data_IF_845472133564
#
_entry.id   IF_845472133564
#
_cell.length_a   1.000
_cell.length_b   1.000
_cell.length_c   1.000
_cell.angle_alpha   90.00
_cell.angle_beta   90.00
_cell.angle_gamma   90.00
#
_symmetry.space_group_name_H-M   'P 1'
#
loop_
_entity.id
_entity.type
_entity.pdbx_description
1 polymer ?
#
# COMPACT_ATOMS: atom_id res chain seq x y z
N UNK A 1 -27.86 -34.87 50.54
CA UNK A 1 -26.47 -34.11 49.97
C UNK A 1 -26.31 -33.89 48.49
N UNK A 2 -26.76 -32.74 48.12
CA UNK A 2 -26.68 -32.07 47.12
C UNK A 2 -25.52 -31.61 46.34
N UNK A 3 -25.08 -32.24 45.62
CA UNK A 3 -23.43 -31.83 44.43
C UNK A 3 -23.81 -30.20 43.92
N UNK A 4 -22.92 -29.53 44.31
CA UNK A 4 -22.55 -28.32 43.45
C UNK A 4 -21.77 -28.96 42.43
N UNK A 5 -22.97 -28.15 41.03
CA UNK A 5 -22.15 -28.19 40.04
C UNK A 5 -20.85 -26.93 39.66
N UNK A 6 -20.41 -26.54 39.29
CA UNK A 6 -19.08 -25.23 38.67
C UNK A 6 -20.41 -24.94 38.09
N UNK A 7 -20.57 -23.78 37.82
CA UNK A 7 -20.80 -23.09 36.47
C UNK A 7 -20.22 -22.28 36.27
N UNK A 8 -19.46 -22.53 34.89
CA UNK A 8 -18.42 -22.42 33.99
C UNK A 8 -18.98 -20.68 33.69
N UNK A 9 -18.88 -20.05 34.18
CA UNK A 9 -18.60 -18.63 33.71
C UNK A 9 -17.44 -18.55 32.04
N UNK A 10 -18.02 -17.80 31.05
CA UNK A 10 -17.47 -17.42 29.97
C UNK A 10 -15.85 -16.15 30.35
N UNK A 11 -15.02 -16.82 30.65
CA UNK A 11 -13.83 -15.43 30.52
C UNK A 11 -14.16 -14.76 29.64
N UNK A 12 -14.18 -13.36 29.91
CA UNK A 12 -14.02 -12.53 28.94
C UNK A 12 -12.96 -11.65 28.75
N UNK A 13 -12.26 -12.81 27.68
CA UNK A 13 -11.15 -12.38 26.96
C UNK A 13 -11.12 -10.77 26.38
N UNK A 14 -11.41 -10.10 26.56
CA UNK A 14 -10.84 -8.94 26.05
C UNK A 14 -10.24 -9.06 25.13
N UNK A 15 -10.51 -9.14 24.07
CA UNK A 15 -9.88 -9.09 22.88
C UNK A 15 -9.01 -7.51 22.59
N UNK A 16 -7.85 -7.88 22.80
CA UNK A 16 -7.15 -6.40 22.75
C UNK A 16 -7.23 -6.13 20.89
N UNK A 17 -7.53 -4.76 20.98
CA UNK A 17 -7.99 -4.67 19.91
C UNK A 17 -6.60 -5.01 18.99
N UNK A 18 -6.47 -5.76 17.68
CA UNK A 18 -5.47 -6.06 17.37
C UNK A 18 -4.95 -4.74 16.49
N UNK A 19 -3.35 -4.57 16.63
CA UNK A 19 -3.13 -3.76 15.97
C UNK A 19 -2.71 -3.78 14.86
N UNK A 20 -3.41 -5.23 14.19
CA UNK A 20 -2.79 -5.62 12.74
C UNK A 20 -4.15 -4.82 12.33
N UNK A 21 -3.92 -4.25 10.92
CA UNK A 21 -4.64 -3.40 9.94
C UNK A 21 -4.65 -4.45 9.15
N UNK A 22 -3.41 -5.17 8.20
CA UNK A 22 -3.81 -6.22 6.86
C UNK A 22 -3.33 -7.50 7.81
N UNK A 23 -3.90 -8.42 7.69
CA UNK A 23 -4.03 -10.12 7.51
C UNK A 23 -3.72 -10.87 6.75
N UNK A 24 -2.42 -11.46 6.59
CA UNK A 24 -1.97 -12.32 5.52
C UNK A 24 -1.94 -13.81 5.71
N UNK A 25 -2.74 -14.66 5.60
CA UNK A 25 -2.25 -16.61 6.12
C UNK A 25 -2.77 -17.64 4.61
N UNK A 26 -1.02 -17.79 4.34
CA UNK A 26 -1.05 -19.01 3.54
C UNK A 26 -1.64 -18.35 2.17
N UNK A 27 -1.93 -16.84 1.78
CA UNK A 27 -1.77 -16.65 0.35
C UNK A 27 -1.69 -17.18 -0.71
N UNK A 28 -2.00 -17.77 -1.79
CA UNK A 28 -1.25 -18.35 -2.91
C UNK A 28 -2.09 -17.78 -3.95
N UNK A 29 -1.63 -17.13 -5.19
CA UNK A 29 -2.12 -16.78 -6.36
C UNK A 29 -1.31 -17.57 -7.56
N UNK A 30 -2.28 -17.77 -8.42
CA UNK A 30 -1.73 -18.27 -9.78
C UNK A 30 -1.86 -17.14 -11.31
N UNK A 31 -1.82 -17.72 -11.63
CA UNK A 31 -1.92 -17.08 -13.12
C UNK A 31 -1.65 -17.93 -14.01
N UNK A 32 -3.29 -18.79 -14.46
CA UNK A 32 -3.32 -20.33 -15.16
C UNK A 32 -2.38 -20.93 -14.76
N UNK A 33 -1.30 -21.51 -14.88
CA UNK A 33 -0.44 -22.79 -14.59
C UNK A 33 0.49 -22.10 -13.71
N UNK A 34 0.86 -20.63 -13.65
CA UNK A 34 2.13 -20.45 -13.45
C UNK A 34 1.83 -19.75 -11.51
N UNK A 35 2.61 -20.10 -10.58
CA UNK A 35 2.44 -19.74 -9.32
C UNK A 35 3.47 -18.66 -8.64
N UNK A 36 2.18 -17.62 -9.05
CA UNK A 36 3.11 -16.25 -8.35
C UNK A 36 3.68 -16.00 -7.31
N UNK A 37 2.41 -16.09 -6.05
CA UNK A 37 2.55 -16.36 -4.64
C UNK A 37 2.38 -17.22 -4.03
N UNK A 38 3.37 -18.11 -3.17
CA UNK A 38 3.42 -19.26 -2.83
C UNK A 38 3.32 -19.46 -0.97
N UNK A 39 2.18 -19.15 -0.84
CA UNK A 39 2.06 -19.13 0.55
C UNK A 39 2.47 -17.56 1.70
N UNK A 40 1.95 -16.74 1.07
CA UNK A 40 2.66 -15.44 1.85
C UNK A 40 1.47 -15.35 3.18
N UNK A 41 2.01 -15.36 4.69
CA UNK A 41 1.86 -15.49 5.68
C UNK A 41 3.13 -13.77 6.55
N UNK A 42 1.47 -12.99 6.71
CA UNK A 42 2.12 -11.88 7.38
C UNK A 42 1.36 -10.92 7.73
N UNK A 43 1.82 -9.77 8.69
CA UNK A 43 0.89 -8.95 9.33
C UNK A 43 1.98 -7.62 9.25
N UNK A 44 0.55 -6.42 9.27
CA UNK A 44 1.04 -5.14 9.02
C UNK A 44 -0.11 -4.35 10.02
N UNK A 45 0.77 -3.46 10.93
CA UNK A 45 0.33 -3.13 11.73
C UNK A 45 -0.35 -1.36 11.62
N UNK A 46 -0.76 -0.92 12.22
CA UNK A 46 -1.75 0.39 11.81
C UNK A 46 -0.44 1.06 12.46
N UNK A 47 0.00 2.04 11.22
CA UNK A 47 0.42 3.46 11.36
C UNK A 47 2.27 2.62 10.81
N UNK A 48 2.39 1.47 10.29
CA UNK A 48 3.58 0.64 9.78
C UNK A 48 3.85 1.16 8.40
N UNK A 49 5.29 1.46 8.09
CA UNK A 49 6.07 1.63 7.10
C UNK A 49 6.44 0.29 6.65
N UNK A 50 5.70 -0.66 5.78
CA UNK A 50 6.89 -1.89 5.27
C UNK A 50 7.18 -1.60 3.60
N UNK A 51 8.60 -2.04 3.54
CA UNK A 51 8.91 -1.60 2.21
C UNK A 51 8.95 -3.36 1.82
N UNK A 52 8.45 -3.21 0.37
CA UNK A 52 8.78 -4.78 -0.22
C UNK A 52 9.76 -4.65 -1.78
N UNK A 53 10.68 -5.58 -1.14
CA UNK A 53 12.21 -5.34 -2.51
C UNK A 53 12.40 -7.18 -2.90
N UNK A 54 13.12 -7.00 -3.60
CA UNK A 54 13.30 -8.09 -4.47
C UNK A 54 13.61 -8.35 -6.08
N UNK A 55 14.03 -9.27 -6.72
CA UNK A 55 14.43 -9.06 -8.38
C UNK A 55 12.60 -8.88 -8.68
N UNK A 56 12.57 -8.59 -9.74
CA UNK A 56 11.62 -8.56 -10.55
C UNK A 56 11.48 -10.04 -11.05
N UNK A 57 10.03 -9.80 -10.75
CA UNK A 57 8.72 -10.91 -11.37
C UNK A 57 8.65 -11.57 -10.06
N UNK A 58 9.44 -11.73 -8.62
CA UNK A 58 9.19 -12.34 -7.42
C UNK A 58 7.85 -12.58 -6.87
N UNK A 59 6.99 -11.33 -7.06
CA UNK A 59 5.66 -10.97 -7.20
C UNK A 59 4.93 -10.53 -6.37
N UNK A 60 6.29 -8.98 -5.90
CA UNK A 60 5.55 -8.06 -5.01
C UNK A 60 4.71 -7.03 -5.53
N UNK A 61 4.71 -6.69 -6.31
CA UNK A 61 3.21 -5.90 -7.24
C UNK A 61 2.43 -7.09 -7.53
N UNK A 62 2.44 -8.08 -7.51
CA UNK A 62 1.19 -9.04 -7.59
C UNK A 62 0.36 -9.15 -5.97
N UNK A 63 1.19 -9.39 -4.93
CA UNK A 63 0.95 -9.46 -3.29
C UNK A 63 0.49 -8.48 -3.49
N UNK A 64 0.82 -7.21 -3.26
CA UNK A 64 0.10 -5.75 -2.73
C UNK A 64 -1.27 -5.06 -3.82
N UNK A 65 -1.64 -5.97 -4.92
CA UNK A 65 -2.85 -5.57 -5.68
C UNK A 65 -3.76 -6.97 -5.27
N UNK A 66 -3.18 -8.13 -4.58
CA UNK A 66 -4.08 -8.94 -3.70
C UNK A 66 -4.87 -8.21 -2.28
N UNK A 67 -4.37 -7.38 -1.52
CA UNK A 67 -4.69 -6.62 -0.65
C UNK A 67 -5.73 -5.93 -1.05
N UNK A 68 -6.09 -4.85 -2.15
CA UNK A 68 -6.92 -4.18 -2.43
C UNK A 68 -8.11 -5.22 -3.24
N UNK A 69 -8.30 -6.41 -3.98
CA UNK A 69 -8.43 -7.08 -4.73
C UNK A 69 -8.72 -7.21 -6.20
N UNK A 70 -7.44 -5.79 -6.58
CA UNK A 70 -7.09 -5.87 -8.25
C UNK A 70 -6.60 -7.18 -8.65
N UNK A 71 -5.92 -8.09 -8.12
CA UNK A 71 -6.02 -9.29 -8.26
C UNK A 71 -6.12 -10.04 -7.40
N UNK A 72 -7.09 -11.38 -7.90
CA UNK A 72 -7.70 -12.26 -6.85
C UNK A 72 -6.60 -13.41 -6.38
N UNK A 73 -6.57 -14.01 -4.91
CA UNK A 73 -5.91 -14.83 -4.97
C UNK A 73 -6.65 -15.57 -4.29
N UNK A 74 -6.63 -17.28 -4.95
CA UNK A 74 -7.00 -17.96 -4.81
C UNK A 74 -7.32 -19.14 -3.88
N UNK A 75 -5.79 -18.91 -2.77
CA UNK A 75 -6.15 -19.76 -1.67
C UNK A 75 -5.44 -19.07 -0.13
N UNK A 76 -5.81 -19.04 0.75
CA UNK A 76 -5.37 -18.71 2.22
C UNK A 76 -6.66 -17.52 1.94
N UNK A 77 -6.01 -16.76 3.42
CA UNK A 77 -6.87 -15.21 3.82
C UNK A 77 -6.32 -14.00 3.93
N UNK A 78 -7.02 -13.36 3.25
CA UNK A 78 -6.94 -11.67 3.64
C UNK A 78 -7.83 -10.93 4.31
N UNK A 79 -7.44 -10.32 5.39
CA UNK A 79 -8.09 -9.24 6.32
C UNK A 79 -7.71 -8.17 5.98
N UNK A 80 -8.43 -7.04 5.70
CA UNK A 80 -8.02 -5.69 5.88
C UNK A 80 -9.09 -4.84 6.70
N UNK A 81 -8.33 -4.00 7.49
CA UNK A 81 -9.33 -3.37 8.74
C UNK A 81 -10.27 -4.23 9.26
N UNK A 82 -10.27 -5.37 9.61
CA UNK A 82 -11.15 -6.05 10.12
C UNK A 82 -11.73 -6.47 8.85
N UNK A 83 -12.14 -6.46 7.83
CA UNK A 83 -13.04 -7.16 7.07
C UNK A 83 -12.04 -8.02 6.21
N UNK A 84 -12.78 -9.05 5.82
CA UNK A 84 -12.36 -10.55 5.39
C UNK A 84 -12.35 -10.00 3.58
N UNK A 85 -11.44 -10.40 2.93
CA UNK A 85 -11.37 -10.35 1.38
C UNK A 85 -12.18 -11.52 0.64
N UNK A 86 -13.39 -11.23 0.80
CA UNK A 86 -14.46 -12.58 0.11
C UNK A 86 -15.12 -12.46 -1.54
N UNK A 87 -15.34 -13.29 -1.95
CA UNK A 87 -15.93 -12.89 -3.36
C UNK A 87 -17.83 -11.71 -3.16
N UNK A 88 -17.58 -11.47 -2.21
CA UNK A 88 -18.68 -10.37 -1.55
C UNK A 88 -18.21 -8.81 -1.90
N UNK A 89 -18.84 -8.50 -3.35
CA UNK A 89 -18.74 -7.10 -3.72
C UNK A 89 -18.89 -5.87 -2.87
N UNK A 90 -19.71 -6.17 -1.68
CA UNK A 90 -19.72 -4.92 -0.63
C UNK A 90 -18.32 -5.06 0.12
N UNK A 91 -17.95 -5.88 0.60
CA UNK A 91 -16.61 -6.09 1.17
C UNK A 91 -15.61 -5.53 0.08
N UNK A 92 -15.41 -5.77 -0.95
CA UNK A 92 -14.78 -5.37 -1.57
C UNK A 92 -14.72 -3.51 -1.91
N UNK A 93 -15.74 -3.13 -2.16
CA UNK A 93 -16.15 -1.98 -2.05
C UNK A 93 -15.59 -1.01 -0.85
N UNK A 94 -16.05 -1.83 0.39
CA UNK A 94 -15.60 -1.25 1.36
C UNK A 94 -14.25 -1.33 1.77
N UNK A 95 -13.50 -1.98 1.57
CA UNK A 95 -11.78 -2.07 1.29
C UNK A 95 -11.19 -1.17 -0.04
N UNK A 96 -11.53 -1.49 -0.61
CA UNK A 96 -11.15 -0.42 -2.31
C UNK A 96 -11.05 1.11 -1.65
N UNK A 97 -12.33 1.64 -0.56
CA UNK A 97 -12.60 2.95 -0.69
C UNK A 97 -11.82 3.48 0.79
N UNK A 98 -10.99 2.68 1.36
CA UNK A 98 -10.22 2.26 2.74
C UNK A 98 -8.72 1.97 2.51
N UNK A 99 -8.19 1.14 1.15
CA UNK A 99 -7.02 1.40 0.57
C UNK A 99 -6.93 2.29 -0.68
N UNK A 100 -5.95 2.91 -0.22
CA UNK A 100 -5.01 4.01 -2.08
C UNK A 100 -4.10 3.06 -2.25
N UNK A 101 -4.29 3.77 -3.49
CA UNK A 101 -2.93 2.93 -4.52
C UNK A 101 -2.73 3.55 -5.57
N UNK A 102 -1.14 3.48 -5.06
CA UNK A 102 -0.76 4.42 -6.24
C UNK A 102 0.22 3.30 -7.59
N UNK A 103 0.16 3.63 -8.79
CA UNK A 103 1.08 2.85 -9.35
C UNK A 103 2.04 3.53 -10.45
N UNK A 104 2.96 2.39 -10.73
CA UNK A 104 3.82 2.81 -11.58
C UNK A 104 3.64 3.91 -12.69
N UNK A 105 2.56 3.47 -13.46
CA UNK A 105 2.08 4.30 -14.89
C UNK A 105 0.95 5.57 -14.32
N UNK A 106 0.89 6.00 -13.04
CA UNK A 106 0.13 7.11 -12.93
C UNK A 106 -1.27 7.02 -12.77
N UNK A 107 -1.49 6.51 -13.77
CA UNK A 107 -3.29 5.83 -14.31
C UNK A 107 -4.21 6.97 -13.86
N UNK A 108 -3.66 8.42 -14.27
CA UNK A 108 -4.73 9.31 -14.61
C UNK A 108 -5.53 9.78 -15.48
N UNK A 109 -6.87 10.17 -15.46
CA UNK A 109 -7.64 10.20 -16.55
C UNK A 109 -7.69 11.24 -17.52
N UNK A 110 -7.03 10.92 -18.52
CA UNK A 110 -6.26 12.08 -19.70
C UNK A 110 -6.63 13.31 -20.02
N UNK A 111 -8.62 12.49 -20.17
CA UNK A 111 -9.83 13.37 -20.38
C UNK A 111 -10.11 14.47 -19.04
N UNK A 112 -9.72 14.52 -18.14
CA UNK A 112 -10.30 14.87 -16.74
C UNK A 112 -9.09 16.09 -16.46
N UNK A 113 -9.07 17.09 -16.26
CA UNK A 113 -8.06 18.05 -15.70
C UNK A 113 -7.31 17.55 -13.95
N UNK A 114 -6.53 17.81 -13.44
CA UNK A 114 -5.61 17.64 -11.94
C UNK A 114 -6.73 17.70 -11.33
N UNK A 115 -7.71 18.80 -11.05
CA UNK A 115 -9.11 18.92 -10.35
C UNK A 115 -10.15 17.67 -10.37
N UNK A 116 -10.28 17.86 -11.25
CA UNK A 116 -11.71 16.98 -11.57
C UNK A 116 -10.99 14.98 -11.60
N UNK A 117 -9.24 14.87 -11.81
CA UNK A 117 -9.20 12.99 -11.25
C UNK A 117 -9.04 13.21 -9.85
N UNK A 118 -8.80 14.26 -8.81
CA UNK A 118 -8.67 14.75 -7.52
C UNK A 118 -10.26 14.19 -6.90
N UNK A 119 -11.45 14.81 -7.75
CA UNK A 119 -12.24 15.38 -7.15
C UNK A 119 -13.73 14.55 -7.13
N UNK A 120 -13.42 13.77 -8.58
CA UNK A 120 -14.20 12.73 -8.95
C UNK A 120 -14.80 11.39 -7.91
N UNK A 121 -13.77 10.88 -7.04
CA UNK A 121 -13.60 9.69 -6.71
C UNK A 121 -14.36 10.05 -4.95
N UNK A 122 -14.13 10.94 -4.40
CA UNK A 122 -14.73 11.49 -3.26
C UNK A 122 -16.10 12.03 -3.60
N UNK A 123 -16.19 12.91 -4.64
CA UNK A 123 -18.06 13.35 -4.71
C UNK A 123 -18.75 12.03 -5.03
N UNK A 124 -18.47 10.80 -5.75
CA UNK A 124 -19.12 9.57 -6.12
C UNK A 124 -19.20 8.50 -5.44
N UNK A 125 -18.34 8.10 -4.61
CA UNK A 125 -17.63 7.36 -3.38
C UNK A 125 -18.13 7.95 -1.89
N UNK A 126 -17.88 8.47 -1.61
CA UNK A 126 -17.94 9.62 -0.44
C UNK A 126 -19.04 10.49 -0.05
N UNK A 127 -19.49 11.09 -1.35
CA UNK A 127 -20.92 11.34 -1.51
C UNK A 127 -20.71 13.05 -1.05
N UNK A 128 -19.41 13.65 -0.92
CA UNK A 128 -18.90 15.05 -0.81
C UNK A 128 -19.54 16.08 -1.68
N UNK A 129 -19.93 16.86 -1.31
CA UNK A 129 -20.42 18.66 -2.30
C UNK A 129 -19.33 18.42 -3.05
N UNK A 130 -19.40 19.30 -4.17
CA UNK A 130 -18.57 20.14 -5.34
C UNK A 130 -17.36 20.92 -4.50
N UNK A 131 -18.02 21.45 -3.80
CA UNK A 131 -17.46 22.79 -2.95
C UNK A 131 -16.54 21.80 -1.86
N UNK A 132 -16.77 20.78 -1.45
CA UNK A 132 -15.89 20.42 -0.22
C UNK A 132 -14.92 19.20 -1.05
N UNK A 133 -15.47 19.05 -2.00
CA UNK A 133 -14.66 17.95 -3.01
C UNK A 133 -13.40 18.82 -3.49
N UNK A 134 -13.40 20.10 -4.05
CA UNK A 134 -12.71 21.29 -4.72
C UNK A 134 -11.87 21.87 -3.40
N UNK A 135 -12.09 22.11 -2.04
CA UNK A 135 -11.54 22.57 -1.11
C UNK A 135 -10.58 21.68 -0.98
N UNK A 136 -11.04 20.21 -0.79
CA UNK A 136 -10.38 19.66 -0.30
C UNK A 136 -8.96 18.77 -1.12
N UNK A 137 -9.01 19.23 -2.37
CA UNK A 137 -8.15 18.70 -3.49
C UNK A 137 -7.06 19.74 -3.57
N UNK A 138 -7.27 20.98 -3.36
CA UNK A 138 -6.95 22.28 -3.40
C UNK A 138 -5.32 22.24 -2.11
N UNK A 139 -6.01 22.14 -1.09
CA UNK A 139 -5.44 21.51 -0.13
C UNK A 139 -4.24 20.04 0.16
N UNK A 140 -4.94 19.05 -0.44
CA UNK A 140 -3.60 17.86 -1.08
C UNK A 140 -3.14 18.58 -2.25
N UNK A 141 -3.21 19.38 -3.28
CA UNK A 141 -2.15 19.96 -3.89
C UNK A 141 -1.52 20.69 -3.58
N UNK A 142 -1.72 21.67 -2.70
CA UNK A 142 -0.53 22.13 -1.59
C UNK A 142 0.43 21.20 -0.92
N UNK A 143 -0.20 20.25 -0.47
CA UNK A 143 0.39 19.26 0.69
C UNK A 143 1.49 18.52 -0.57
N UNK A 144 1.20 17.97 -1.65
CA UNK A 144 2.16 17.36 -2.75
C UNK A 144 2.85 18.65 -3.52
N UNK A 145 2.92 19.99 -3.24
CA UNK A 145 3.84 20.94 -4.02
C UNK A 145 3.16 21.36 -5.32
N UNK A 146 2.04 21.38 -5.45
CA UNK A 146 2.10 21.59 -7.14
C UNK A 146 -0.17 22.32 -7.29
N UNK A 147 0.11 23.09 -6.56
CA UNK A 147 -1.02 23.72 -6.40
C UNK A 147 -1.71 24.60 -7.84
N UNK A 148 -0.85 25.10 -8.14
CA UNK A 148 -0.89 25.80 -9.66
C UNK A 148 -1.18 24.78 -10.81
N UNK A 149 -0.56 23.65 -10.69
CA UNK A 149 -1.44 22.47 -11.88
C UNK A 149 -2.79 22.29 -11.64
N UNK A 150 -3.35 22.24 -10.76
CA UNK A 150 -4.85 22.47 -10.71
C UNK A 150 -5.98 21.87 -11.92
N UNK A 151 -5.71 23.29 -13.15
CA UNK A 151 -6.38 23.40 -14.27
C UNK A 151 -5.75 22.23 -15.45
N UNK A 152 -4.82 22.09 -15.51
CA UNK A 152 -4.11 21.17 -16.28
C UNK A 152 -4.48 19.92 -16.81
N UNK A 153 -4.24 19.43 -18.14
CA UNK A 153 -4.26 18.00 -17.82
C UNK A 153 -3.36 17.21 -17.89
N UNK A 154 -3.68 16.17 -17.48
CA UNK A 154 -1.98 14.79 -17.61
C UNK A 154 -1.74 15.43 -18.65
N UNK A 155 -1.27 15.64 -19.56
CA UNK A 155 -0.51 15.48 -21.14
C UNK A 155 0.52 16.89 -20.89
N UNK A 156 0.02 17.61 -20.34
CA UNK A 156 0.33 18.75 -19.83
C UNK A 156 1.62 18.98 -18.48
N UNK A 157 1.96 18.02 -18.20
CA UNK A 157 2.63 17.50 -16.64
C UNK A 157 3.76 16.80 -16.95
N UNK A 158 5.09 17.25 -16.01
CA UNK A 158 5.85 15.87 -15.71
C UNK A 158 5.44 14.92 -15.56
N UNK A 159 6.19 13.63 -15.70
CA UNK A 159 6.04 12.17 -14.85
C UNK A 159 5.71 12.49 -13.01
N UNK A 160 6.73 12.93 -12.83
CA UNK A 160 7.19 13.72 -11.30
C UNK A 160 5.70 13.92 -10.78
N UNK A 161 5.51 15.28 -11.85
CA UNK A 161 3.84 15.98 -11.31
C UNK A 161 2.60 15.22 -11.18
N UNK A 162 2.75 14.42 -12.55
CA UNK A 162 1.53 13.07 -12.96
C UNK A 162 1.53 12.24 -11.58
N UNK A 163 2.81 11.85 -10.77
CA UNK A 163 2.46 10.66 -9.70
C UNK A 163 2.35 11.07 -8.40
N UNK A 164 2.78 12.53 -8.28
CA UNK A 164 1.79 13.77 -7.80
C UNK A 164 0.40 14.08 -7.50
N UNK A 165 0.02 13.85 -8.66
CA UNK A 165 -1.38 14.13 -8.81
C UNK A 165 -2.04 12.71 -8.51
N UNK A 166 -1.13 11.58 -8.46
CA UNK A 166 -1.68 10.23 -8.59
C UNK A 166 -1.67 10.05 -7.06
N UNK A 167 -1.05 10.52 -6.08
CA UNK A 167 -0.83 10.54 -4.69
C UNK A 167 -1.92 11.28 -4.38
N UNK A 168 -2.38 12.84 -4.76
CA UNK A 168 -3.15 13.30 -4.27
C UNK A 168 -4.69 12.94 -4.22
N UNK A 169 -5.20 12.15 -5.56
CA UNK A 169 -6.11 11.58 -6.08
C UNK A 169 -6.32 10.11 -5.03
N UNK A 170 -5.32 9.69 -4.64
CA UNK A 170 -5.51 8.50 -3.77
C UNK A 170 -5.61 8.90 -2.63
N UNK A 171 -5.19 10.16 -1.85
CA UNK A 171 -5.11 10.33 -0.43
C UNK A 171 -6.70 11.34 -0.06
N UNK A 172 -7.50 11.51 -1.33
CA UNK A 172 -8.58 12.65 -1.34
C UNK A 172 -9.65 11.56 -0.96
N UNK A 173 -9.53 9.71 -0.93
CA UNK A 173 -10.33 9.61 -0.53
C UNK A 173 -10.06 9.12 1.04
N UNK A 174 -9.48 9.84 1.64
CA UNK A 174 -9.18 9.32 3.18
C UNK A 174 -8.41 8.19 3.64
N UNK A 175 -7.69 7.54 2.81
CA UNK A 175 -7.61 5.91 2.68
C UNK A 175 -7.02 5.85 4.39
N UNK A 176 -7.11 4.52 4.85
CA UNK A 176 -6.38 3.92 6.10
C UNK A 176 -5.35 3.70 5.85
N UNK A 177 -4.54 3.19 4.46
CA UNK A 177 -3.64 2.58 4.03
C UNK A 177 -3.54 2.89 2.83
N UNK A 178 -2.05 2.91 2.35
CA UNK A 178 -1.54 3.35 1.33
C UNK A 178 -0.59 2.32 0.41
N UNK A 179 -0.57 1.93 -0.68
CA UNK A 179 -0.17 0.97 -1.73
C UNK A 179 0.33 1.71 -2.45
N UNK A 180 1.95 1.19 -2.77
CA UNK A 180 2.49 2.00 -3.80
C UNK A 180 3.30 0.98 -4.53
N UNK A 181 3.28 1.00 -5.72
CA UNK A 181 3.70 -0.15 -6.42
C UNK A 181 4.62 0.55 -7.43
N UNK A 182 5.92 0.70 -7.55
CA UNK A 182 6.86 1.04 -7.66
C UNK A 182 6.94 2.70 -8.38
N UNK A 183 6.72 3.45 -7.33
CA UNK A 183 6.17 4.61 -7.54
C UNK A 183 7.10 5.53 -8.43
N UNK A 184 7.95 5.13 -8.42
CA UNK A 184 9.76 6.11 -9.13
C UNK A 184 10.12 5.55 -10.08
N UNK A 185 9.53 4.10 -10.53
CA UNK A 185 10.30 3.23 -11.64
C UNK A 185 10.21 4.06 -12.92
N UNK A 186 9.08 4.63 -13.51
CA UNK A 186 8.64 5.68 -14.72
C UNK A 186 9.46 6.63 -14.54
N UNK A 187 9.81 7.67 -13.76
CA UNK A 187 10.63 8.42 -13.43
C UNK A 187 11.42 8.88 -14.00
N UNK A 188 12.22 9.91 -14.60
CA UNK A 188 13.52 10.36 -14.42
C UNK A 188 14.71 11.00 -13.34
N UNK A 189 15.26 10.78 -13.04
CA UNK A 189 15.95 11.05 -11.16
C UNK A 189 15.81 11.92 -11.09
N UNK A 190 15.72 13.15 -11.63
CA UNK A 190 15.42 14.70 -11.34
C UNK A 190 14.20 14.83 -10.94
N UNK A 191 13.35 13.74 -11.12
CA UNK A 191 12.06 13.67 -10.71
C UNK A 191 11.89 13.10 -9.42
N UNK A 192 12.52 11.75 -9.04
CA UNK A 192 12.43 10.89 -7.87
C UNK A 192 12.23 11.31 -6.65
N UNK A 193 13.05 12.29 -6.64
CA UNK A 193 13.13 13.47 -4.94
C UNK A 193 11.94 13.30 -4.93
N UNK A 194 11.37 14.72 -5.47
CA UNK A 194 9.99 14.91 -4.72
C UNK A 194 9.10 14.43 -4.93
N UNK A 195 8.82 13.28 -5.66
CA UNK A 195 7.54 11.94 -5.39
C UNK A 195 8.21 11.23 -3.63
N UNK A 196 9.57 10.91 -3.64
CA UNK A 196 9.98 10.66 -2.31
C UNK A 196 9.93 11.36 -1.19
N UNK A 197 9.76 12.68 -1.42
CA UNK A 197 9.53 13.53 -0.15
C UNK A 197 8.02 13.46 0.03
N UNK A 198 7.17 13.71 -0.82
CA UNK A 198 5.94 13.53 -0.65
C UNK A 198 5.47 12.72 0.56
N UNK A 199 6.05 10.98 0.10
CA UNK A 199 5.97 9.72 0.87
C UNK A 199 6.88 9.72 2.32
N UNK A 200 7.28 10.58 2.19
CA UNK A 200 8.33 10.65 3.53
C UNK A 200 7.61 11.45 4.69
N UNK A 201 6.59 12.29 3.83
CA UNK A 201 5.87 13.38 4.59
C UNK A 201 4.38 12.29 4.91
N UNK A 202 4.09 11.62 4.37
CA UNK A 202 3.22 10.66 4.98
C UNK A 202 3.58 9.43 5.61
N UNK A 203 4.66 9.06 5.52
CA UNK A 203 5.45 8.28 6.71
C UNK A 203 5.55 8.66 7.89
N UNK A 204 6.26 10.22 8.07
CA UNK A 204 6.19 10.75 9.50
C UNK A 204 4.92 11.24 9.49
N UNK A 205 3.87 11.11 9.02
CA UNK A 205 2.29 11.30 9.55
C UNK A 205 1.81 10.58 9.97
N UNK A 206 2.43 9.00 10.48
CA UNK A 206 1.91 8.11 10.71
C UNK A 206 0.87 6.99 9.65
N UNK A 207 0.92 7.54 8.77
CA UNK A 207 0.22 7.24 7.16
C UNK A 207 0.83 5.12 7.13
N UNK A 208 -0.45 4.45 7.57
CA UNK A 208 0.58 3.00 7.07
C UNK A 208 0.47 2.58 5.78
N UNK A 209 1.52 2.02 5.31
CA UNK A 209 2.07 2.64 4.04
C UNK A 209 2.93 0.90 3.54
N UNK A 210 2.27 0.25 2.95
CA UNK A 210 3.38 -1.09 1.82
C UNK A 210 3.80 -0.18 0.54
N UNK A 211 5.17 -0.36 0.23
CA UNK A 211 5.76 0.46 -0.48
C UNK A 211 6.73 -0.43 -1.38
N UNK A 212 6.34 -1.07 -2.91
CA UNK A 212 7.55 -1.51 -3.71
C UNK A 212 8.22 -0.53 -4.22
N UNK A 213 9.13 -0.99 -4.15
CA UNK A 213 10.67 -0.07 -4.16
C UNK A 213 12.00 -0.13 -4.77
N UNK A 214 12.69 0.17 -5.61
CA UNK A 214 14.38 -0.19 -5.71
C UNK A 214 15.28 1.06 -5.00
N UNK A 215 14.15 2.12 -4.25
CA UNK A 215 14.80 3.21 -3.94
C UNK A 215 15.46 2.90 -2.48
N UNK A 216 16.42 2.10 -2.05
CA UNK A 216 16.94 1.86 -1.20
C UNK A 216 17.34 2.78 0.10
N UNK A 217 18.22 3.73 -0.48
CA UNK A 217 18.02 4.85 0.28
C UNK A 217 16.86 5.75 1.23
N UNK A 218 15.62 5.35 0.49
CA UNK A 218 14.35 5.96 1.22
C UNK A 218 13.92 4.54 1.63
N UNK A 219 13.98 3.32 1.40
CA UNK A 219 13.82 2.53 2.36
C UNK A 219 14.48 2.13 3.70
N UNK A 220 15.68 2.96 3.44
CA UNK A 220 16.83 2.73 5.18
C UNK A 220 15.85 3.34 5.84
N UNK A 221 15.62 5.32 4.99
CA UNK A 221 15.21 6.33 6.16
C UNK A 221 13.44 6.21 6.45
N UNK A 222 12.87 5.39 6.11
CA UNK A 222 10.93 5.68 6.34
C UNK A 222 10.71 4.16 6.56
N UNK A 223 11.59 2.92 6.36
CA UNK A 223 10.46 1.74 6.64
C UNK A 223 10.99 1.43 8.18
N UNK A 224 9.71 1.13 8.44
CA UNK A 224 9.88 0.00 10.01
C UNK A 224 10.35 -1.43 9.82
N UNK A 225 9.47 -1.58 8.40
CA UNK A 225 10.53 -3.41 8.19
C UNK A 225 10.50 -3.38 7.19
N UNK A 226 11.45 -4.31 6.14
CA UNK A 226 11.69 -5.11 5.21
C UNK A 226 10.91 -6.17 4.93
N UNK A 227 10.74 -6.33 3.76
CA UNK A 227 10.39 -7.96 3.48
C UNK A 227 11.00 -8.15 1.87
N UNK A 228 11.95 -8.90 2.04
CA UNK A 228 12.70 -9.53 0.81
C UNK A 228 11.35 -10.40 0.00
N UNK A 229 11.33 -10.31 -1.08
CA UNK A 229 10.55 -11.55 -2.13
C UNK A 229 11.59 -12.28 -2.74
N UNK A 230 11.24 -13.33 -3.17
CA UNK A 230 12.56 -13.80 -4.01
C UNK A 230 11.28 -15.72 -4.25
N UNK A 231 10.97 -15.68 -5.69
CA UNK A 231 10.09 -16.82 -6.27
C UNK A 231 8.73 -16.91 -5.56
N UNK A 232 8.10 -15.91 -5.12
CA UNK A 232 6.62 -15.59 -4.97
C UNK A 232 6.79 -16.25 -3.37
N UNK A 233 7.77 -16.06 -2.34
CA UNK A 233 7.59 -15.85 -1.02
C UNK A 233 8.54 -15.47 -0.29
N UNK A 234 8.19 -14.46 0.66
CA UNK A 234 9.11 -13.80 1.70
C UNK A 234 9.98 -14.88 2.14
N UNK A 235 11.27 -14.18 1.85
CA UNK A 235 12.49 -15.23 2.04
C UNK A 235 13.29 -14.61 2.81
N UNK A 236 13.05 -13.02 3.59
CA UNK A 236 13.51 -12.63 4.89
C UNK A 236 12.78 -11.58 4.86
N UNK A 237 12.67 -11.16 6.39
CA UNK A 237 11.82 -9.81 6.99
C UNK A 237 12.69 -9.13 7.99
N UNK A 238 12.90 -7.77 8.29
CA UNK A 238 13.35 -7.60 9.63
C UNK A 238 13.46 -5.85 9.37
N UNK A 239 14.26 -5.14 10.57
CA UNK A 239 14.32 -3.79 10.32
C UNK A 239 15.34 -3.74 9.28
N UNK A 240 15.11 -2.35 8.48
CA UNK A 240 15.99 -1.50 8.17
C UNK A 240 16.89 -1.80 8.24
N UNK A 241 18.03 -1.97 9.07
CA UNK A 241 19.20 -1.77 9.97
C UNK A 241 20.11 -3.49 9.41
N UNK A 242 18.93 -4.28 9.93
CA UNK A 242 18.93 -5.73 10.23
C UNK A 242 18.99 -6.23 8.69
N UNK A 243 18.16 -5.97 7.90
CA UNK A 243 18.38 -6.46 6.24
C UNK A 243 19.53 -5.55 5.63
N UNK A 244 20.44 -4.64 5.95
CA UNK A 244 21.47 -3.95 5.14
C UNK A 244 22.70 -4.41 5.83
N UNK A 245 22.35 -4.31 7.05
CA UNK A 245 23.52 -4.72 8.10
C UNK A 245 24.26 -6.34 7.90
N UNK A 246 23.03 -6.91 8.29
CA UNK A 246 23.40 -8.34 8.46
C UNK A 246 22.34 -9.05 7.90
N UNK A 247 22.63 -9.43 7.00
CA UNK A 247 20.88 -10.11 6.28
C UNK A 247 21.36 -11.52 6.36
N UNK A 248 20.16 -12.49 6.48
CA UNK A 248 20.49 -13.85 6.96
C UNK A 248 20.34 -14.46 5.72
N UNK A 249 19.39 -14.51 4.64
CA UNK A 249 19.41 -15.12 3.21
C UNK A 249 20.14 -14.54 2.07
N UNK A 250 20.70 -15.97 1.61
CA UNK A 250 21.63 -15.28 0.47
C UNK A 250 21.02 -14.73 -0.59
N UNK A 251 19.73 -14.67 -0.74
CA UNK A 251 18.82 -14.36 -1.81
C UNK A 251 19.10 -13.03 -1.52
N UNK A 252 18.71 -12.47 -0.30
CA UNK A 252 18.67 -10.96 0.33
C UNK A 252 20.59 -10.37 0.23
N UNK A 253 21.33 -11.43 0.23
CA UNK A 253 22.73 -10.79 0.14
C UNK A 253 23.17 -10.28 -1.34
N UNK A 254 22.83 -11.34 -1.65
CA UNK A 254 23.11 -11.22 -3.85
C UNK A 254 22.13 -9.92 -4.60
N UNK A 255 21.30 -9.56 -3.79
CA UNK A 255 20.32 -8.58 -4.07
C UNK A 255 20.84 -7.55 -3.88
N UNK A 256 21.51 -7.18 -3.16
CA UNK A 256 21.96 -5.73 -2.10
C UNK A 256 23.45 -5.87 -2.93
N UNK A 257 23.83 -6.69 -3.00
CA UNK A 257 25.49 -6.90 -3.85
C UNK A 257 24.87 -6.15 -5.30
N UNK A 258 23.65 -6.19 -5.71
CA UNK A 258 23.83 -6.00 -7.03
C UNK A 258 23.37 -4.35 -7.08
N UNK A 259 22.96 -3.80 -5.99
CA UNK A 259 21.98 -2.24 -6.47
C UNK A 259 22.35 -1.35 -5.15
N UNK A 260 23.66 -1.97 -4.23
CA UNK A 260 24.49 -0.68 -3.36
C UNK A 260 25.88 -1.12 -4.11
#
# INVERSE_FOLDING_TARGET
MVANEPTNEPTNERMEESKDIIVCRDVHKWFGNFHVLRGITTTIKKGEVVVVFGPSGSGKSTFIRTINRLEEHQRGDIIVDGVALTNDTRNIDAIRRDVGMVFQSFNLFPHLNVMNNITLAPMKVRKLSAKQAVAQAMELLERVGIPEQADKYPAELSGGQQQRVAIARALAMQPKIMLFDEPTSALDPEMIKEVLDVMRELATSGMTMIVVTHEMGFAKEVADRMMMFDEGVIVEEGSPEQIFEAPKSDSTKLFLSQIL
#
